data_IF_338453101155
#
_entry.id   IF_338453101155
#
_cell.length_a   1.000
_cell.length_b   1.000
_cell.length_c   1.000
_cell.angle_alpha   90.00
_cell.angle_beta   90.00
_cell.angle_gamma   90.00
#
_symmetry.space_group_name_H-M   'P 1'
#
loop_
_entity.id
_entity.type
_entity.pdbx_description
1 polymer ?
#
# COMPACT_ATOMS: atom_id res chain seq x y z
N UNK A 1 21.81 -6.19 -2.24
CA UNK A 1 21.05 -6.75 -1.90
C UNK A 1 20.70 -7.88 -1.25
N UNK A 2 19.51 -7.25 0.07
CA UNK A 2 19.60 -8.34 1.21
C UNK A 2 17.85 -8.59 1.31
N UNK A 3 16.88 -8.27 0.37
CA UNK A 3 15.73 -9.50 0.32
C UNK A 3 15.51 -9.23 -1.36
N UNK A 4 14.41 -9.86 -1.67
CA UNK A 4 14.03 -10.56 -2.99
C UNK A 4 12.88 -9.52 -2.93
N UNK A 5 12.23 -8.30 -4.41
CA UNK A 5 11.26 -7.85 -4.17
C UNK A 5 9.81 -8.85 -3.46
N UNK A 6 8.99 -8.71 -2.58
CA UNK A 6 8.15 -8.79 -2.03
C UNK A 6 6.63 -8.11 -2.58
N UNK A 7 5.86 -8.54 -2.92
CA UNK A 7 4.09 -7.67 -2.94
C UNK A 7 3.88 -7.12 -1.57
N UNK A 8 3.32 -5.78 -1.34
CA UNK A 8 3.28 -5.63 0.15
C UNK A 8 1.57 -4.84 -0.16
N UNK A 9 0.86 -5.46 0.66
CA UNK A 9 -0.34 -4.31 0.85
C UNK A 9 0.02 -2.96 1.21
N UNK A 10 -1.01 -2.24 0.81
CA UNK A 10 -1.49 -0.52 0.75
C UNK A 10 -2.78 -0.40 1.47
N UNK A 11 -2.94 0.70 2.28
CA UNK A 11 -4.38 1.17 2.03
C UNK A 11 -5.63 1.37 1.48
N UNK A 12 -5.12 1.29 0.40
CA UNK A 12 -5.93 1.89 -0.76
C UNK A 12 -7.52 0.38 -1.03
N UNK A 13 -8.27 0.80 -0.67
CA UNK A 13 -9.36 -0.23 -1.18
C UNK A 13 -10.72 -0.02 -1.86
N UNK A 14 -11.30 -0.88 -2.16
CA UNK A 14 -13.10 -0.55 -2.63
C UNK A 14 -13.96 -1.81 -1.81
N UNK A 15 -13.67 -1.87 -0.96
CA UNK A 15 -14.64 -3.28 -0.15
C UNK A 15 -15.31 -2.88 0.41
N UNK A 16 -15.98 -1.89 0.95
CA UNK A 16 -17.71 -0.82 1.16
C UNK A 16 -18.35 -0.93 0.04
N UNK A 17 -17.80 -0.73 -1.32
CA UNK A 17 -18.30 -0.48 -2.74
C UNK A 17 -17.53 -0.58 -3.77
N UNK A 18 -17.73 -1.90 -4.84
CA UNK A 18 -16.88 -1.76 -6.35
C UNK A 18 -16.93 -0.65 -6.57
N UNK A 19 -15.46 -0.34 -7.07
CA UNK A 19 -15.60 0.82 -7.79
C UNK A 19 -15.08 2.09 -7.63
N UNK A 20 -15.35 2.26 -5.97
CA UNK A 20 -15.06 3.40 -5.17
C UNK A 20 -13.52 2.91 -4.00
N UNK A 21 -12.93 3.54 -4.82
CA UNK A 21 -11.50 3.48 -4.08
C UNK A 21 -11.28 4.24 -2.95
N UNK A 22 -10.65 4.31 -2.05
CA UNK A 22 -10.39 4.89 -0.79
C UNK A 22 -9.08 3.84 0.02
N UNK A 23 -8.76 4.81 0.94
CA UNK A 23 -7.97 5.10 2.01
C UNK A 23 -8.37 4.53 3.17
N UNK A 24 -8.04 3.65 3.99
CA UNK A 24 -8.19 2.78 4.98
C UNK A 24 -8.17 3.74 6.10
N UNK A 25 -7.25 5.03 6.65
CA UNK A 25 -7.43 5.52 7.35
C UNK A 25 -8.11 6.93 7.14
N UNK A 26 -8.89 7.26 6.23
CA UNK A 26 -10.09 7.90 6.00
C UNK A 26 -9.00 9.34 5.09
N UNK A 27 -7.82 9.41 4.70
CA UNK A 27 -7.41 10.60 4.20
C UNK A 27 -8.01 10.47 2.26
N UNK A 28 -7.89 11.76 2.39
CA UNK A 28 -8.11 11.98 1.10
C UNK A 28 -7.55 11.21 -0.45
N UNK A 29 -8.45 10.48 -1.34
CA UNK A 29 -7.97 9.86 -2.66
C UNK A 29 -7.69 11.00 -3.44
N UNK A 30 -6.22 12.00 -3.08
CA UNK A 30 -5.59 12.87 -3.99
C UNK A 30 -4.33 12.57 -4.80
N UNK A 31 -4.73 12.69 -5.65
CA UNK A 31 -3.75 12.25 -6.73
C UNK A 31 -3.19 13.40 -7.67
N UNK A 32 -3.14 14.53 -7.61
CA UNK A 32 -3.19 16.05 -8.39
C UNK A 32 -1.47 16.21 -8.27
N UNK A 33 -0.80 15.35 -7.39
CA UNK A 33 0.69 15.77 -7.78
C UNK A 33 1.25 14.11 -8.52
N UNK A 34 0.52 13.25 -8.64
CA UNK A 34 0.92 12.08 -9.80
C UNK A 34 0.66 12.46 -10.97
N UNK A 35 1.32 11.91 -12.06
CA UNK A 35 1.51 11.91 -13.25
C UNK A 35 0.56 11.65 -13.96
N UNK A 36 -0.55 12.57 -14.62
CA UNK A 36 -1.99 12.64 -14.72
C UNK A 36 -2.97 12.54 -13.77
N UNK A 37 -2.66 13.26 -12.48
CA UNK A 37 -3.84 13.29 -11.63
C UNK A 37 -4.10 12.27 -11.02
N UNK A 38 -3.68 10.98 -11.38
CA UNK A 38 -4.47 9.62 -11.35
C UNK A 38 -3.50 8.64 -10.59
N UNK A 39 -3.88 7.84 -9.29
CA UNK A 39 -3.09 6.95 -8.88
C UNK A 39 -2.28 6.27 -9.81
N UNK A 40 -1.34 5.62 -9.28
CA UNK A 40 -0.33 4.98 -10.05
C UNK A 40 -0.45 3.78 -10.62
N UNK A 41 -1.40 3.23 -11.13
CA UNK A 41 -2.25 1.65 -11.55
C UNK A 41 -0.82 1.51 -12.20
N UNK A 42 -0.58 -0.15 -12.12
CA UNK A 42 -0.25 -0.96 -13.47
C UNK A 42 -1.27 -0.25 -14.48
N UNK A 43 -0.54 -0.41 -16.07
CA UNK A 43 -1.55 0.09 -16.96
C UNK A 43 -2.73 -0.88 -17.36
N UNK A 44 -4.04 -0.64 -16.97
CA UNK A 44 -5.06 -1.44 -17.08
C UNK A 44 -5.99 -1.88 -16.16
N UNK A 45 -5.02 -1.52 -14.52
CA UNK A 45 -5.37 -1.89 -13.34
C UNK A 45 -6.49 -0.33 -12.61
N UNK A 46 -7.56 -0.51 -11.98
CA UNK A 46 -7.70 -2.53 -11.12
C UNK A 46 -8.95 -2.88 -12.29
N UNK A 47 -8.81 -3.74 -12.53
CA UNK A 47 -9.31 -4.72 -13.01
C UNK A 47 -10.30 -6.17 -12.72
N UNK A 48 -9.91 -6.19 -11.13
CA UNK A 48 -10.85 -7.17 -10.44
C UNK A 48 -10.09 -8.77 -11.20
N UNK A 49 -8.94 -8.95 -11.96
CA UNK A 49 -8.91 -9.84 -12.77
C UNK A 49 -9.47 -10.29 -13.67
N UNK A 50 -10.29 -9.13 -13.99
CA UNK A 50 -11.23 -9.39 -15.59
C UNK A 50 -12.35 -10.24 -14.82
N UNK A 51 -12.54 -9.31 -13.80
CA UNK A 51 -14.20 -10.14 -13.26
C UNK A 51 -14.44 -11.84 -13.21
N UNK A 52 -12.92 -12.48 -12.81
CA UNK A 52 -12.58 -13.49 -12.23
C UNK A 52 -12.81 -13.98 -10.42
N UNK A 53 -12.32 -12.53 -10.05
CA UNK A 53 -12.23 -12.67 -8.96
C UNK A 53 -13.00 -11.15 -8.09
N UNK A 54 -14.05 -11.23 -8.13
CA UNK A 54 -14.98 -10.02 -7.65
C UNK A 54 -15.23 -9.67 -6.39
N UNK A 55 -13.63 -10.04 -5.48
CA UNK A 55 -13.03 -9.73 -4.33
C UNK A 55 -11.86 -8.45 -4.39
N UNK A 56 -11.23 -8.53 -5.88
CA UNK A 56 -10.10 -8.17 -5.63
C UNK A 56 -9.98 -6.63 -4.91
N UNK A 57 -10.82 -6.36 -3.83
CA UNK A 57 -11.14 -5.09 -3.09
C UNK A 57 -9.86 -4.25 -2.50
N UNK A 58 -8.72 -4.80 -2.68
CA UNK A 58 -7.35 -4.61 -2.04
C UNK A 58 -5.98 -4.05 -2.99
N UNK A 59 -5.67 -2.79 -2.77
CA UNK A 59 -4.05 -2.56 -3.69
C UNK A 59 -3.21 -2.97 -3.00
N UNK A 60 -2.05 -3.53 -3.97
CA UNK A 60 -0.50 -3.47 -3.33
C UNK A 60 0.15 -3.00 -4.41
N UNK A 61 1.39 -2.78 -4.16
CA UNK A 61 2.46 -2.91 -4.70
C UNK A 61 2.94 -3.38 -5.41
N UNK A 62 3.04 -3.72 -6.91
CA UNK A 62 3.79 -4.55 -7.41
C UNK A 62 5.01 -4.43 -7.73
N UNK A 63 5.86 -5.77 -8.00
CA UNK A 63 7.24 -5.86 -7.67
C UNK A 63 7.57 -6.37 -8.76
N UNK A 64 6.72 -6.65 -10.12
CA UNK A 64 7.42 -6.74 -10.86
C UNK A 64 7.65 -6.05 -12.67
N UNK A 65 8.74 -5.48 -13.64
CA UNK A 65 8.64 -4.94 -14.51
C UNK A 65 8.98 -6.46 -15.65
N UNK A 66 8.30 -5.41 -16.73
CA UNK A 66 7.90 -6.02 -18.07
C UNK A 66 7.37 -5.51 -19.24
N UNK A 67 7.00 -5.76 -20.37
CA UNK A 67 6.59 -5.24 -21.49
C UNK A 67 5.40 -4.32 -21.34
N UNK A 68 4.72 -4.80 -20.45
CA UNK A 68 3.29 -4.22 -20.23
C UNK A 68 3.27 -3.70 -18.46
N UNK A 69 3.72 -4.00 -17.32
CA UNK A 69 3.79 -3.44 -16.49
C UNK A 69 4.19 -3.02 -15.45
N UNK A 70 4.95 -2.32 -14.54
CA UNK A 70 6.29 -1.51 -14.26
C UNK A 70 6.22 -1.88 -12.43
N UNK A 71 7.54 -2.22 -12.10
CA UNK A 71 7.62 -2.36 -10.76
C UNK A 71 7.44 -0.81 -10.23
N UNK A 72 6.82 -1.14 -8.75
CA UNK A 72 6.96 0.37 -8.10
C UNK A 72 5.37 1.29 -7.98
N UNK A 73 4.49 0.16 -9.54
CA UNK A 73 3.15 0.62 -9.89
C UNK A 73 2.05 0.12 -8.74
N UNK A 74 0.37 -0.22 -8.29
CA UNK A 74 -0.42 -0.74 -7.82
C UNK A 74 -0.79 -1.57 -9.01
N UNK A 75 -1.22 -2.30 -8.08
CA UNK A 75 -2.35 -3.82 -8.60
C UNK A 75 -3.71 -4.15 -7.75
N UNK A 76 -4.46 -4.26 -8.08
CA UNK A 76 -5.55 -5.38 -7.08
C UNK A 76 -5.52 -6.54 -6.98
N UNK A 77 -5.79 -7.42 -5.64
CA UNK A 77 -5.86 -8.67 -5.50
C UNK A 77 -6.76 -9.15 -4.59
N UNK A 78 -7.40 -10.05 -4.60
CA UNK A 78 -8.58 -10.69 -3.65
C UNK A 78 -7.70 -10.49 -2.16
N UNK A 79 -8.40 -9.61 -1.42
CA UNK A 79 -8.57 -9.10 0.17
C UNK A 79 -7.62 -10.32 1.13
N UNK A 80 -8.38 -11.32 0.91
CA UNK A 80 -8.19 -12.32 1.73
C UNK A 80 -6.70 -13.25 1.66
N UNK A 81 -6.01 -12.84 0.38
CA UNK A 81 -4.52 -13.11 0.30
C UNK A 81 -3.78 -12.77 1.33
N UNK A 82 -2.70 -13.43 1.88
CA UNK A 82 -1.54 -12.91 2.50
C UNK A 82 -0.80 -12.52 1.72
N UNK A 83 -0.38 -11.06 2.12
CA UNK A 83 0.95 -10.49 1.89
C UNK A 83 1.38 -9.44 3.11
N UNK A 84 2.90 -9.21 2.63
CA UNK A 84 3.79 -8.61 3.26
C UNK A 84 2.79 -6.93 3.04
N UNK A 85 3.31 -6.28 4.53
CA UNK A 85 2.39 -5.09 4.06
C UNK A 85 3.10 -3.69 4.54
N UNK A 86 2.57 -2.43 4.23
CA UNK A 86 3.18 -1.14 4.60
C UNK A 86 2.22 -0.54 5.87
N UNK A 87 2.87 -0.15 7.04
CA UNK A 87 2.38 0.56 7.97
C UNK A 87 2.81 2.21 7.50
N UNK A 88 1.66 2.73 7.52
CA UNK A 88 2.06 4.31 7.77
C UNK A 88 1.43 4.62 9.85
N UNK A 89 2.75 5.46 9.77
CA UNK A 89 2.59 6.04 10.97
C UNK A 89 1.36 6.99 11.31
N UNK A 90 1.02 7.23 12.09
CA UNK A 90 0.12 8.81 12.01
C UNK A 90 0.97 9.76 12.54
N UNK A 91 1.11 10.62 11.83
CA UNK A 91 1.96 12.37 12.36
C UNK A 91 2.16 11.94 13.93
N UNK A 92 3.43 11.98 14.02
CA UNK A 92 3.58 11.76 16.09
C UNK A 92 3.27 13.33 16.28
N UNK A 93 2.57 13.25 18.26
CA UNK A 93 2.62 14.25 18.16
C UNK A 93 3.84 15.52 18.42
N UNK A 94 4.19 16.73 18.47
CA UNK A 94 4.77 17.35 18.26
C UNK A 94 5.96 17.19 19.95
N UNK A 95 7.08 16.91 19.89
CA UNK A 95 8.03 16.26 20.84
C UNK A 95 8.14 14.53 21.29
N UNK A 96 6.80 13.55 20.72
CA UNK A 96 6.89 12.36 20.89
C UNK A 96 8.58 11.81 20.27
N UNK A 97 9.41 11.12 21.11
CA UNK A 97 10.26 10.47 21.38
C UNK A 97 10.49 9.73 19.89
N UNK A 98 11.22 9.46 19.03
CA UNK A 98 11.42 8.65 17.94
C UNK A 98 11.11 7.32 18.36
N UNK A 99 10.79 6.69 17.53
CA UNK A 99 10.15 5.28 17.33
C UNK A 99 11.21 4.26 17.83
N UNK A 100 11.56 3.13 18.62
CA UNK A 100 12.54 1.85 18.52
C UNK A 100 13.60 1.53 16.97
N UNK A 101 14.42 1.68 17.34
CA UNK A 101 15.17 0.79 16.54
C UNK A 101 15.24 -0.05 15.44
N UNK A 102 14.38 -0.66 15.91
CA UNK A 102 14.01 -2.75 15.15
C UNK A 102 13.27 -2.44 13.90
N UNK A 103 12.88 -1.49 13.59
CA UNK A 103 11.85 -1.18 12.38
C UNK A 103 12.54 -0.73 11.12
N UNK A 104 12.53 -0.71 9.23
CA UNK A 104 12.62 -0.82 8.68
C UNK A 104 12.02 0.49 8.68
N UNK A 105 12.25 1.61 9.06
CA UNK A 105 11.94 3.00 8.61
C UNK A 105 11.93 4.00 7.51
N UNK A 106 11.14 4.11 6.15
CA UNK A 106 11.76 5.05 5.39
C UNK A 106 11.02 6.39 5.47
N UNK A 107 10.59 6.91 6.01
CA UNK A 107 9.74 8.38 6.17
C UNK A 107 9.23 8.10 6.89
N UNK A 108 7.73 7.81 6.62
CA UNK A 108 6.32 7.88 8.02
C UNK A 108 5.96 6.18 7.29
N UNK A 109 6.61 5.51 6.98
CA UNK A 109 6.46 3.48 6.27
C UNK A 109 7.44 3.11 7.00
N UNK A 110 6.89 1.61 7.71
CA UNK A 110 7.25 0.39 7.99
C UNK A 110 7.19 -0.74 7.07
N UNK A 111 8.13 -1.56 7.06
CA UNK A 111 7.73 -2.78 6.57
C UNK A 111 7.21 -4.00 7.24
N UNK A 112 6.18 -4.44 7.29
CA UNK A 112 5.93 -5.62 8.30
C UNK A 112 5.88 -6.56 7.08
N UNK A 113 6.86 -7.74 7.60
CA UNK A 113 6.96 -9.34 6.51
C UNK A 113 6.58 -10.17 6.81
N UNK A 114 5.43 -10.18 8.11
CA UNK A 114 5.00 -11.19 8.17
C UNK A 114 3.47 -10.93 7.19
N UNK A 115 3.02 -12.05 6.51
CA UNK A 115 1.90 -12.10 5.47
C UNK A 115 0.94 -12.38 6.26
N UNK A 116 -0.14 -11.33 5.89
CA UNK A 116 -1.56 -11.15 6.67
C UNK A 116 -2.34 -10.61 4.98
N UNK A 117 -3.71 -11.26 5.81
CA UNK A 117 -5.14 -10.58 4.86
C UNK A 117 -4.70 -9.11 4.95
N UNK A 118 -5.39 -8.47 4.15
CA UNK A 118 -5.70 -7.35 4.13
C UNK A 118 -6.25 -6.69 5.13
N UNK A 119 -7.41 -7.23 5.79
CA UNK A 119 -8.07 -6.60 6.95
C UNK A 119 -6.87 -6.68 8.47
N UNK A 120 -6.45 -8.08 8.24
CA UNK A 120 -5.69 -8.06 9.61
C UNK A 120 -3.93 -7.53 9.19
N UNK A 121 -3.95 -6.81 8.25
CA UNK A 121 -2.86 -5.91 8.28
C UNK A 121 -3.03 -4.60 8.66
N UNK A 122 -4.45 -4.55 8.01
CA UNK A 122 -4.68 -3.05 8.70
C UNK A 122 -5.34 -3.14 10.57
N UNK A 123 -5.69 -4.39 10.44
CA UNK A 123 -5.92 -4.35 12.21
C UNK A 123 -4.60 -4.46 12.75
N UNK A 124 -3.14 -4.90 12.60
CA UNK A 124 -1.83 -5.08 12.77
C UNK A 124 -1.75 -3.15 12.90
N UNK A 125 -1.51 -2.47 11.79
CA UNK A 125 -0.98 -1.32 11.81
C UNK A 125 -1.81 -0.13 12.69
N UNK A 126 -2.86 -0.46 12.73
CA UNK A 126 -3.95 0.43 13.43
C UNK A 126 -3.73 -0.20 15.70
N UNK A 127 -3.30 -1.68 15.24
CA UNK A 127 -2.92 -1.83 16.80
C UNK A 127 -1.59 -0.69 17.24
N UNK A 128 -0.76 -0.93 16.14
CA UNK A 128 0.54 -0.03 16.22
C UNK A 128 0.41 1.53 16.44
N UNK A 129 -1.09 1.95 15.89
CA UNK A 129 -1.24 3.82 16.12
C UNK A 129 -1.51 4.01 14.82
N UNK A 130 -1.20 3.82 13.77
CA UNK A 130 -1.11 3.75 12.33
C UNK A 130 -2.07 3.28 11.77
N UNK A 131 -2.44 3.10 10.21
CA UNK A 131 -3.33 2.51 9.47
C UNK A 131 -2.25 1.93 8.35
N UNK A 132 -2.78 0.99 7.20
CA UNK A 132 -1.99 0.36 5.81
C UNK A 132 -1.44 1.81 5.47
N UNK A 133 -0.61 1.72 4.62
CA UNK A 133 0.26 3.10 4.50
C UNK A 133 -0.72 3.47 3.24
N UNK A 134 -1.30 5.03 3.23
CA UNK A 134 -1.68 5.79 2.70
C UNK A 134 -0.51 6.63 1.97
N UNK A 135 -0.79 7.01 0.38
CA UNK A 135 0.09 7.68 -0.18
C UNK A 135 -0.45 8.47 -1.29
N UNK A 136 0.10 10.11 -1.31
CA UNK A 136 -0.38 11.31 -1.74
C UNK A 136 0.89 11.58 -2.58
N UNK A 137 1.75 11.84 -2.76
CA UNK A 137 2.94 11.82 -3.69
C UNK A 137 3.66 10.94 -4.36
N UNK A 138 4.56 11.35 -5.46
CA UNK A 138 5.10 10.38 -6.14
C UNK A 138 6.23 9.89 -4.74
N UNK A 139 6.98 10.90 -4.32
CA UNK A 139 7.74 10.71 -3.86
C UNK A 139 7.26 9.90 -2.59
N UNK A 140 6.20 9.41 -1.69
CA UNK A 140 6.04 8.50 -1.14
C UNK A 140 5.85 7.48 -1.86
N UNK A 141 5.59 7.08 -2.47
CA UNK A 141 5.21 6.52 -3.64
C UNK A 141 6.75 5.52 -4.16
N UNK A 142 7.90 6.29 -4.00
CA UNK A 142 8.98 5.31 -3.88
C UNK A 142 9.43 5.30 -2.74
N UNK A 143 9.43 5.61 -1.63
CA UNK A 143 9.21 5.46 -0.16
C UNK A 143 9.03 3.64 -0.04
N UNK A 144 7.94 3.91 -0.14
CA UNK A 144 6.69 2.76 -0.10
C UNK A 144 7.42 1.40 -0.93
N UNK A 145 7.34 1.92 -2.50
CA UNK A 145 8.01 1.14 -3.09
C UNK A 145 9.46 0.23 -2.33
N UNK A 146 10.75 1.73 -2.23
CA UNK A 146 11.99 1.15 -1.80
C UNK A 146 11.68 -0.14 -0.60
N UNK A 147 10.66 -0.12 0.32
CA UNK A 147 10.37 -0.70 1.39
C UNK A 147 10.11 -2.02 0.60
N UNK A 148 9.16 -2.32 -0.46
CA UNK A 148 8.58 -3.55 -1.16
C UNK A 148 10.00 -4.42 -1.93
N UNK A 149 11.11 -3.63 -2.38
CA UNK A 149 11.56 -4.04 -3.52
C UNK A 149 13.04 -4.95 -3.06
#
# INVERSE_FOLDING_TARGET
NLCAPTPCWIGFNDRESEGTWKWSDGSAADFGSFPGGVAPWNPGQPDNRGWADADSDAAYMFTTTNAYVTAGTWDDNPSRRTLAFVCRDAPSPPGAPPPPRESLVLGPFDLVTEEMSWEDAEAHCVQGGGHLASIHTPEENSLAWNLCA
#
